data_IF_248803439359
#
_entry.id   IF_248803439359
#
_cell.length_a   1.000
_cell.length_b   1.000
_cell.length_c   1.000
_cell.angle_alpha   90.00
_cell.angle_beta   90.00
_cell.angle_gamma   90.00
#
_symmetry.space_group_name_H-M   'P 1'
#
loop_
_entity.id
_entity.type
_entity.pdbx_description
1 polymer ?
#
# COMPACT_ATOMS: atom_id res chain seq x y z
N UNK A 1 -8.59 -18.87 -17.26
CA UNK A 1 -7.93 -17.81 -17.07
C UNK A 1 -6.32 -17.65 -16.40
N UNK A 2 -5.92 -18.54 -15.94
CA UNK A 2 -4.55 -18.93 -15.72
C UNK A 2 -3.62 -19.52 -16.85
N UNK A 3 -4.22 -19.70 -18.09
CA UNK A 3 -3.32 -19.90 -19.30
C UNK A 3 -3.62 -18.33 -20.50
N UNK A 4 -3.94 -17.40 -19.92
CA UNK A 4 -4.10 -16.42 -20.65
C UNK A 4 -2.99 -15.27 -20.46
N UNK A 5 -1.90 -14.13 -21.71
CA UNK A 5 -1.40 -13.84 -21.02
C UNK A 5 -1.47 -12.84 -20.36
N UNK A 6 -2.29 -11.76 -20.08
CA UNK A 6 -2.59 -10.92 -19.31
C UNK A 6 -2.64 -11.67 -17.78
N UNK A 7 -2.57 -12.56 -17.17
CA UNK A 7 -2.59 -12.94 -15.93
C UNK A 7 -2.09 -14.68 -15.63
N UNK A 8 -0.65 -14.42 -14.79
CA UNK A 8 -0.58 -15.52 -14.51
C UNK A 8 -1.11 -16.16 -13.14
N UNK A 9 -0.99 -17.45 -12.54
CA UNK A 9 -1.43 -17.95 -11.27
C UNK A 9 -0.82 -17.75 -10.16
N UNK A 10 -0.01 -16.97 -10.22
CA UNK A 10 0.51 -16.27 -9.12
C UNK A 10 -0.28 -15.02 -8.81
N UNK A 11 -0.56 -13.94 -9.37
CA UNK A 11 -1.59 -12.77 -9.92
C UNK A 11 -2.69 -13.70 -8.88
N UNK A 12 -3.15 -14.72 -8.51
CA UNK A 12 -4.66 -15.25 -7.97
C UNK A 12 -4.74 -15.37 -6.46
N UNK A 13 -5.86 -14.54 -5.81
CA UNK A 13 -6.26 -15.10 -4.95
C UNK A 13 -7.43 -15.52 -4.20
N UNK A 14 -8.35 -16.37 -4.07
CA UNK A 14 -9.49 -16.81 -4.62
C UNK A 14 -10.14 -15.72 -5.67
N UNK A 15 -10.87 -14.86 -5.61
CA UNK A 15 -11.45 -14.25 -7.32
C UNK A 15 -10.79 -12.88 -7.06
N UNK A 16 -9.63 -12.28 -6.37
CA UNK A 16 -8.83 -11.70 -6.25
C UNK A 16 -7.52 -11.75 -7.73
N UNK A 17 -7.77 -11.21 -8.62
CA UNK A 17 -6.61 -11.26 -9.83
C UNK A 17 -5.41 -9.95 -9.66
N UNK A 18 -4.61 -9.86 -9.62
CA UNK A 18 -3.48 -8.48 -9.18
C UNK A 18 -2.93 -8.42 -10.45
N UNK A 19 -2.73 -9.39 -11.25
CA UNK A 19 -2.74 -9.17 -12.83
C UNK A 19 -3.62 -7.95 -13.66
N UNK A 20 -4.90 -7.55 -13.10
CA UNK A 20 -5.65 -6.59 -13.84
C UNK A 20 -6.15 -5.58 -12.76
N UNK A 21 -6.18 -4.55 -13.53
CA UNK A 21 -6.25 -3.27 -12.53
C UNK A 21 -7.65 -3.51 -12.03
N UNK A 22 -9.22 -3.96 -12.48
CA UNK A 22 -9.92 -4.12 -11.49
C UNK A 22 -9.86 -3.90 -10.24
N UNK A 23 -8.98 -4.99 -10.10
CA UNK A 23 -8.59 -6.02 -8.43
C UNK A 23 -7.91 -4.85 -7.85
N UNK A 24 -7.09 -3.66 -8.47
CA UNK A 24 -6.14 -3.18 -7.96
C UNK A 24 -6.47 -2.63 -6.18
N UNK A 25 -7.65 -1.74 -6.32
CA UNK A 25 -8.30 -1.11 -5.21
C UNK A 25 -8.81 -1.83 -4.36
N UNK A 26 -9.71 -3.51 -4.50
CA UNK A 26 -10.21 -3.78 -3.46
C UNK A 26 -9.88 -4.65 -2.26
N UNK A 27 -8.47 -4.80 -1.84
CA UNK A 27 -7.67 -5.51 -0.52
C UNK A 27 -7.26 -4.16 -0.06
N UNK A 28 -8.25 -2.59 0.29
CA UNK A 28 -7.53 -1.35 0.15
C UNK A 28 -9.56 -1.34 0.85
N UNK A 29 -10.70 -1.58 0.17
CA UNK A 29 -11.75 -1.65 0.91
C UNK A 29 -12.10 -1.74 2.36
N UNK A 30 -11.20 -2.93 3.04
CA UNK A 30 -11.28 -2.79 4.52
C UNK A 30 -11.38 -1.74 5.17
N UNK A 31 -10.57 -0.71 4.68
CA UNK A 31 -10.72 0.53 5.23
C UNK A 31 -12.17 1.81 5.55
N UNK A 32 -12.55 1.31 4.89
CA UNK A 32 -14.46 1.41 4.51
C UNK A 32 -15.11 0.35 5.72
N UNK A 33 -14.70 -0.46 6.44
CA UNK A 33 -15.39 -1.10 6.86
C UNK A 33 -15.28 -1.16 8.71
N UNK A 34 -16.11 -1.88 9.60
CA UNK A 34 -15.46 -2.06 10.83
C UNK A 34 -14.25 -2.81 11.00
N UNK A 35 -13.64 -3.53 9.86
CA UNK A 35 -12.47 -4.28 10.21
C UNK A 35 -11.12 -3.55 9.20
N UNK A 36 -10.66 -2.27 9.26
CA UNK A 36 -9.49 -1.96 8.50
C UNK A 36 -8.32 -3.24 8.67
N UNK A 37 -8.20 -3.27 10.01
CA UNK A 37 -6.61 -3.98 10.29
C UNK A 37 -6.66 -5.58 9.35
N UNK A 38 -7.63 -5.46 8.43
CA UNK A 38 -7.98 -6.54 7.24
C UNK A 38 -6.98 -6.10 5.83
N UNK A 39 -6.84 -5.08 5.77
CA UNK A 39 -6.31 -4.51 4.59
C UNK A 39 -4.99 -4.84 4.46
N UNK A 40 -4.13 -4.58 5.98
CA UNK A 40 -3.00 -4.82 5.68
C UNK A 40 -2.27 -6.23 5.49
N UNK A 41 -2.88 -7.31 5.99
CA UNK A 41 -1.82 -8.44 5.53
C UNK A 41 -2.25 -8.93 4.25
N UNK A 42 -3.25 -8.08 3.87
CA UNK A 42 -3.53 -8.72 2.31
C UNK A 42 -2.60 -7.76 1.56
N UNK A 43 -2.63 -6.49 1.87
CA UNK A 43 -1.27 -5.99 1.01
C UNK A 43 -0.04 -6.69 0.68
N UNK A 44 0.47 -6.62 2.41
CA UNK A 44 1.68 -7.42 2.42
C UNK A 44 1.63 -8.84 1.86
N UNK A 45 0.92 -9.51 2.08
CA UNK A 45 0.53 -10.78 0.66
C UNK A 45 0.94 -10.10 -0.60
N UNK A 46 0.14 -9.21 -1.33
CA UNK A 46 0.15 -9.35 -2.81
C UNK A 46 1.63 -8.86 -2.45
N UNK A 47 1.99 -8.18 -2.22
CA UNK A 47 3.80 -7.61 -2.49
C UNK A 47 4.36 -8.41 -2.45
N UNK A 48 4.49 -9.40 -1.65
CA UNK A 48 5.40 -10.53 -1.29
C UNK A 48 5.11 -11.22 -2.65
N UNK A 49 4.05 -11.97 -2.52
CA UNK A 49 3.22 -13.04 -3.94
C UNK A 49 3.90 -12.67 -5.34
N UNK A 50 3.67 -11.49 -5.47
CA UNK A 50 2.90 -11.08 -6.42
C UNK A 50 4.23 -10.15 -7.44
N UNK A 51 5.18 -9.71 -7.36
CA UNK A 51 6.56 -8.90 -7.19
C UNK A 51 7.73 -9.74 -6.73
N UNK A 52 8.78 -10.22 -7.71
CA UNK A 52 9.68 -10.14 -7.29
C UNK A 52 10.96 -9.51 -8.85
N UNK A 53 12.43 -9.74 -8.35
CA UNK A 53 13.43 -9.04 -9.25
C UNK A 53 13.56 -9.80 -10.35
N UNK A 54 13.20 -10.77 -10.68
CA UNK A 54 13.04 -11.92 -11.78
C UNK A 54 12.30 -11.52 -13.48
N UNK A 55 13.15 -11.73 -14.84
CA UNK A 55 12.51 -11.61 -15.84
C UNK A 55 10.79 -12.23 -15.35
N UNK A 56 9.82 -12.25 -14.77
CA UNK A 56 8.58 -12.77 -14.46
C UNK A 56 8.09 -12.06 -13.63
N UNK A 57 9.15 -11.37 -13.06
CA UNK A 57 8.74 -10.30 -11.64
C UNK A 57 7.11 -9.54 -11.91
N UNK A 58 6.70 -9.63 -12.18
CA UNK A 58 4.92 -9.05 -11.95
C UNK A 58 4.10 -10.32 -12.84
N UNK A 59 2.80 -10.06 -11.87
CA UNK A 59 1.90 -10.84 -12.30
C UNK A 59 0.79 -11.01 -13.03
N UNK A 60 1.23 -9.85 -14.30
CA UNK A 60 0.70 -9.49 -15.39
C UNK A 60 1.54 -8.38 -15.93
N UNK A 61 0.39 -8.29 -16.66
CA UNK A 61 1.20 -6.80 -17.85
C UNK A 61 1.41 -5.65 -17.04
N UNK A 62 2.84 -4.84 -16.85
CA UNK A 62 3.26 -3.64 -16.55
C UNK A 62 1.97 -2.56 -16.80
N UNK A 63 1.17 -2.62 -17.66
CA UNK A 63 0.61 -1.99 -18.17
C UNK A 63 0.89 -0.22 -18.33
N UNK A 64 1.74 0.14 -18.68
CA UNK A 64 2.38 1.47 -18.78
C UNK A 64 3.33 1.77 -17.69
N UNK A 65 3.06 1.27 -16.75
CA UNK A 65 3.88 1.42 -15.11
C UNK A 65 3.13 1.37 -14.04
N UNK A 66 1.85 0.94 -14.42
CA UNK A 66 0.88 1.17 -13.48
C UNK A 66 0.96 -0.74 -12.87
N UNK A 67 0.89 -1.58 -12.59
CA UNK A 67 1.77 -2.25 -11.73
C UNK A 67 2.57 -2.05 -10.88
N UNK A 68 3.72 -1.69 -12.06
CA UNK A 68 4.51 -0.79 -11.17
C UNK A 68 4.55 0.16 -9.86
N UNK A 69 3.78 1.40 -10.45
CA UNK A 69 3.13 2.29 -9.41
C UNK A 69 2.30 1.70 -8.04
N UNK A 70 1.16 0.82 -8.51
CA UNK A 70 0.59 0.08 -7.25
C UNK A 70 1.63 -0.68 -6.34
N UNK A 71 2.93 -1.17 -6.94
CA UNK A 71 3.65 -2.13 -6.27
C UNK A 71 4.37 -0.72 -5.31
N UNK A 72 4.78 0.81 -5.68
CA UNK A 72 5.48 1.95 -5.27
C UNK A 72 4.70 2.11 -4.13
N UNK A 73 3.69 2.67 -4.16
CA UNK A 73 2.43 3.03 -3.54
C UNK A 73 2.46 2.00 -2.42
N UNK A 74 2.11 0.98 -2.48
CA UNK A 74 1.42 0.04 -1.76
C UNK A 74 3.02 -0.26 -0.38
N UNK A 75 4.00 -0.03 -0.92
CA UNK A 75 5.29 -0.26 -0.77
C UNK A 75 5.53 1.09 0.53
N UNK A 76 5.35 1.72 -0.21
CA UNK A 76 5.15 3.48 0.68
C UNK A 76 4.06 3.12 2.07
N UNK A 77 3.34 2.21 2.05
CA UNK A 77 2.24 2.24 2.90
C UNK A 77 0.67 2.98 2.24
N UNK A 78 0.43 3.55 1.88
CA UNK A 78 -0.51 3.83 1.51
C UNK A 78 -1.07 3.90 -0.61
N UNK A 79 -2.71 4.51 -0.42
CA UNK A 79 -2.70 4.19 -2.02
C UNK A 79 -4.38 4.72 -2.73
N UNK A 80 -4.09 5.44 -3.62
CA UNK A 80 -5.02 6.29 -4.24
C UNK A 80 -5.98 5.08 -4.65
N UNK A 81 -7.21 4.48 -3.75
CA UNK A 81 -8.30 4.01 -4.24
C UNK A 81 -9.39 4.73 -5.07
N UNK A 82 -10.05 5.91 -4.41
CA UNK A 82 -10.81 6.63 -5.76
C UNK A 82 -10.00 7.99 -6.18
N UNK A 83 -9.37 7.55 -7.54
CA UNK A 83 -8.05 9.06 -7.88
C UNK A 83 -8.82 10.07 -8.14
N UNK A 84 -8.60 11.39 -7.91
CA UNK A 84 -9.65 12.67 -7.30
C UNK A 84 -10.16 12.34 -6.57
N UNK A 85 -10.33 12.03 -5.20
CA UNK A 85 -11.38 12.10 -4.10
C UNK A 85 -10.39 13.11 -2.94
N UNK A 86 -8.79 12.99 -2.86
CA UNK A 86 -8.14 13.84 -2.39
C UNK A 86 -7.53 13.50 -0.93
N UNK A 87 -7.84 12.10 -1.28
CA UNK A 87 -7.44 11.05 0.04
C UNK A 87 -6.85 9.70 -0.64
N UNK A 88 -5.47 9.86 0.02
CA UNK A 88 -4.84 7.91 -0.50
C UNK A 88 -5.66 7.28 1.22
N UNK A 89 -5.81 5.68 1.15
CA UNK A 89 -6.12 4.89 1.77
C UNK A 89 -4.44 4.22 2.41
N UNK A 90 -4.70 4.21 3.83
CA UNK A 90 -3.34 3.33 4.00
C UNK A 90 -3.59 2.09 4.04
N UNK A 91 -2.39 1.52 3.57
CA UNK A 91 -1.86 -0.11 4.00
C UNK A 91 -1.09 -0.48 4.69
N UNK A 92 -0.17 -1.59 4.44
CA UNK A 92 0.58 -1.52 4.92
C UNK A 92 2.66 -1.47 5.07
N UNK A 93 3.21 -0.58 5.24
CA UNK A 93 4.45 -0.18 4.42
C UNK A 93 5.24 -1.56 4.38
N UNK A 94 5.94 -1.69 3.35
CA UNK A 94 6.71 -2.43 2.81
C UNK A 94 8.45 -2.38 3.47
N UNK A 95 8.61 -0.77 3.23
CA UNK A 95 9.73 -0.20 3.35
C UNK A 95 10.25 0.56 4.54
N UNK A 96 11.47 -0.08 5.28
CA UNK A 96 11.68 0.60 6.39
C UNK A 96 11.67 2.24 6.51
N UNK A 97 11.92 2.66 5.20
CA UNK A 97 12.01 4.42 5.09
C UNK A 97 12.19 5.01 3.61
N UNK A 98 11.41 6.45 3.48
CA UNK A 98 11.37 6.36 1.97
C UNK A 98 11.79 7.95 2.07
N UNK A 99 11.89 8.67 1.52
CA UNK A 99 11.72 10.05 1.38
C UNK A 99 11.29 10.37 0.09
N UNK A 100 10.44 11.13 -0.45
CA UNK A 100 9.67 11.43 -1.37
C UNK A 100 9.99 12.86 -2.05
N UNK A 101 10.22 13.16 -3.09
CA UNK A 101 10.22 14.81 -3.59
C UNK A 101 9.12 14.96 -3.75
N UNK A 102 8.30 15.86 -3.68
CA UNK A 102 6.75 16.18 -3.87
C UNK A 102 6.73 17.72 -4.25
N UNK A 103 7.60 18.15 -5.46
CA UNK A 103 7.61 18.96 -6.01
C UNK A 103 8.31 20.82 -4.97
N UNK A 104 8.51 21.56 -5.64
CA UNK A 104 8.92 22.59 -4.84
C UNK A 104 10.15 22.53 -3.96
N UNK A 105 10.68 21.69 -4.02
CA UNK A 105 11.99 21.79 -3.07
C UNK A 105 11.66 21.20 -1.81
N UNK A 106 10.17 20.09 -1.57
CA UNK A 106 9.82 19.77 -0.48
C UNK A 106 10.04 18.37 -0.54
N UNK A 107 9.87 17.65 0.54
CA UNK A 107 10.11 16.50 0.61
C UNK A 107 8.76 16.10 1.84
N UNK A 108 8.75 14.61 1.47
CA UNK A 108 7.48 13.85 2.44
C UNK A 108 8.41 12.26 2.48
N UNK A 109 8.40 12.51 3.93
CA UNK A 109 9.52 11.45 4.79
C UNK A 109 8.59 10.56 5.82
N UNK A 110 9.01 9.53 5.09
CA UNK A 110 8.25 8.04 5.50
C UNK A 110 9.03 7.78 6.81
N UNK A 111 8.91 7.34 7.60
CA UNK A 111 9.74 6.14 8.87
C UNK A 111 8.62 5.09 9.17
N UNK A 112 9.01 4.32 9.15
CA UNK A 112 8.85 3.00 9.69
C UNK A 112 9.42 2.41 10.31
N UNK A 113 8.80 2.19 11.95
CA UNK A 113 9.21 1.43 13.17
C UNK A 113 8.64 0.39 13.37
N UNK A 114 9.55 -0.52 13.53
CA UNK A 114 9.35 -2.45 14.03
C UNK A 114 9.12 -2.98 12.35
N UNK A 115 8.48 -2.89 11.38
CA UNK A 115 8.14 -3.40 9.98
C UNK A 115 9.08 -5.15 10.03
N UNK A 116 8.68 -5.99 10.04
CA UNK A 116 8.98 -7.15 9.30
C UNK A 116 7.78 -8.17 8.65
N UNK A 117 8.23 -9.41 8.36
CA UNK A 117 7.19 -9.97 7.62
C UNK A 117 6.67 -10.72 9.16
N UNK A 118 6.59 -10.68 10.08
CA UNK A 118 5.81 -10.88 11.48
C UNK A 118 5.34 -9.48 11.70
N UNK A 119 5.29 -8.35 11.75
CA UNK A 119 4.88 -7.13 12.11
C UNK A 119 4.55 -6.47 10.75
N UNK A 120 3.19 -6.80 10.20
CA UNK A 120 2.47 -6.40 9.16
C UNK A 120 1.25 -5.48 9.70
N UNK A 121 1.08 -5.38 10.97
CA UNK A 121 0.08 -4.53 11.11
C UNK A 121 0.41 -3.06 11.95
N UNK A 122 -0.32 -2.18 11.27
CA UNK A 122 -0.01 -0.78 11.89
C UNK A 122 -0.79 -0.35 12.86
N UNK A 123 0.00 0.53 14.43
CA UNK A 123 -0.25 -0.03 15.33
C UNK A 123 -0.66 1.42 15.61
N UNK A 124 -0.07 2.98 15.11
CA UNK A 124 -0.28 3.61 14.48
C UNK A 124 0.54 4.63 13.98
N UNK A 125 -0.65 5.32 13.31
CA UNK A 125 0.46 6.15 11.98
C UNK A 125 0.68 7.83 12.56
N UNK A 126 1.13 8.72 12.01
CA UNK A 126 1.11 9.52 12.57
C UNK A 126 1.67 10.74 11.54
N UNK A 127 1.09 11.93 11.29
CA UNK A 127 1.12 12.92 10.39
C UNK A 127 1.51 14.04 10.72
N UNK A 128 2.93 14.52 10.91
CA UNK A 128 3.38 16.02 11.47
C UNK A 128 3.72 15.42 13.08
N UNK A 129 3.39 14.57 13.41
CA UNK A 129 3.51 14.01 14.81
C UNK A 129 2.32 13.92 15.09
N UNK A 130 1.08 14.30 14.31
CA UNK A 130 -0.36 14.23 14.98
C UNK A 130 -0.90 12.44 14.70
N UNK A 131 -1.53 12.15 15.78
CA UNK A 131 -2.26 10.72 15.49
C UNK A 131 -3.50 10.60 14.18
N UNK A 132 -3.28 10.28 13.19
CA UNK A 132 -4.39 9.87 12.55
C UNK A 132 -5.24 9.02 12.99
N UNK A 133 -6.27 9.27 13.27
CA UNK A 133 -7.77 8.86 13.78
C UNK A 133 -8.61 7.77 12.84
N UNK A 134 -8.28 7.98 11.54
CA UNK A 134 -8.56 6.80 10.37
C UNK A 134 -7.76 6.90 9.35
N UNK A 135 -7.85 5.24 8.65
CA UNK A 135 -7.11 5.01 7.82
C UNK A 135 -6.62 5.65 6.64
N UNK A 136 -6.91 7.38 6.37
CA UNK A 136 -7.03 8.12 5.41
C UNK A 136 -5.63 8.56 5.39
N UNK A 137 -5.34 9.94 4.41
CA UNK A 137 -4.11 10.81 4.85
C UNK A 137 -4.89 11.67 3.41
N UNK A 138 -4.62 12.75 3.63
CA UNK A 138 -4.87 13.77 2.68
C UNK A 138 -3.78 13.78 1.79
N UNK A 139 -4.25 13.94 0.75
CA UNK A 139 -2.99 14.07 -0.55
C UNK A 139 -2.49 15.92 -0.50
N UNK A 140 -3.23 16.70 0.03
CA UNK A 140 -2.65 18.19 0.21
C UNK A 140 -1.74 18.12 1.08
N UNK A 141 -2.06 17.13 2.16
CA UNK A 141 -0.60 17.18 3.30
C UNK A 141 0.51 16.41 2.84
N UNK A 142 0.34 15.37 2.06
CA UNK A 142 1.47 14.54 1.44
C UNK A 142 2.14 16.05 0.37
N UNK A 143 1.80 16.98 -0.46
CA UNK A 143 2.24 17.95 -1.31
C UNK A 143 3.08 18.76 -0.60
N UNK A 144 2.06 19.20 0.59
CA UNK A 144 3.23 20.45 1.06
C UNK A 144 4.40 19.27 2.17
N UNK A 145 4.57 18.28 2.33
CA UNK A 145 5.88 17.79 2.74
C UNK A 145 5.22 17.07 4.27
N UNK A 146 6.73 17.22 4.85
CA UNK A 146 6.94 16.74 6.44
C UNK A 146 7.22 15.12 6.66
N UNK A 147 6.98 14.67 7.48
CA UNK A 147 6.80 13.74 7.97
C UNK A 147 5.97 12.24 8.32
N UNK A 148 5.43 11.10 7.83
CA UNK A 148 4.26 10.00 8.09
C UNK A 148 5.28 9.03 8.99
N UNK A 149 4.41 9.11 10.20
CA UNK A 149 5.44 7.79 10.76
C UNK A 149 4.47 6.79 11.38
N UNK A 150 4.85 5.28 10.85
CA UNK A 150 4.53 4.07 11.10
C UNK A 150 4.94 3.27 12.51
N UNK A 151 3.71 2.76 13.17
CA UNK A 151 4.58 1.93 14.14
C UNK A 151 4.04 0.50 13.90
N UNK A 152 4.91 -0.55 13.72
CA UNK A 152 4.39 -1.67 13.47
C UNK A 152 4.48 -2.98 14.16
N UNK A 153 3.28 -4.05 14.64
CA UNK A 153 2.80 -4.90 15.20
C UNK A 153 2.79 -6.22 14.98
N UNK A 154 2.85 -7.06 15.22
CA UNK A 154 2.60 -8.44 15.17
C UNK A 154 0.94 -9.05 15.09
N UNK A 155 0.04 -8.13 15.96
CA UNK A 155 -1.08 -8.42 16.21
C UNK A 155 -1.72 -6.77 15.80
N UNK A 156 -3.44 -7.32 15.34
CA UNK A 156 -4.44 -6.37 14.60
C UNK A 156 -4.21 -5.10 16.15
N UNK A 157 -4.60 -4.09 15.83
CA UNK A 157 -4.81 -3.45 16.50
C UNK A 157 -6.59 -2.96 16.18
N UNK A 158 -7.79 -3.69 17.35
CA UNK A 158 -8.75 -3.40 16.99
C UNK A 158 -9.35 -2.16 18.09
N UNK A 159 -9.66 -1.48 16.61
CA UNK A 159 -10.25 0.43 17.43
C UNK A 159 -11.71 -0.25 18.32
#
# INVERSE_FOLDING_TARGET
>A
FAETEDITRDGIIGNYVHGNEPAHHAAYLYNWTDQPWKTQPRIRMILNKMYHQGPAGLGGNDDCGQMSAWYIFSALGFYPVAPASGEYALGSPAVHGATVQVGEGKQFIITVNNQSDKNVYVQSARLNGKLLARPFLPVSDVRQGGTLEFVMGGKPTRQ
#
